data_IF_562857719067
#
_entry.id   IF_562857719067
#
_cell.length_a   1.000
_cell.length_b   1.000
_cell.length_c   1.000
_cell.angle_alpha   90.00
_cell.angle_beta   90.00
_cell.angle_gamma   90.00
#
_symmetry.space_group_name_H-M   'P 1'
#
loop_
_entity.id
_entity.type
_entity.pdbx_description
1 polymer ?
#
# COMPACT_ATOMS: atom_id res chain seq x y z
N UNK A 1 -9.77 -6.16 -8.36
CA UNK A 1 -8.96 -5.08 -8.09
C UNK A 1 -7.71 -6.43 -7.78
N UNK A 2 -6.33 -6.01 -8.08
CA UNK A 2 -4.95 -6.26 -8.14
C UNK A 2 -4.08 -5.09 -6.78
N UNK A 3 -3.81 -6.10 -5.92
CA UNK A 3 -2.84 -5.17 -4.62
C UNK A 3 -1.60 -5.78 -4.80
N UNK A 4 -0.63 -4.92 -4.13
CA UNK A 4 0.52 -5.74 -3.46
C UNK A 4 0.33 -5.48 -2.45
N UNK A 5 0.59 -6.57 -1.66
CA UNK A 5 0.79 -6.53 0.29
C UNK A 5 2.34 -6.51 0.23
N UNK A 6 2.85 -6.04 1.16
CA UNK A 6 4.36 -6.10 1.92
C UNK A 6 4.14 -5.67 3.41
N UNK A 7 5.18 -5.84 3.92
CA UNK A 7 4.98 -5.16 5.45
C UNK A 7 6.50 -4.55 5.46
N UNK A 8 6.90 -3.52 6.40
CA UNK A 8 8.00 -2.89 6.73
C UNK A 8 7.90 -3.43 8.14
N UNK A 9 8.87 -3.63 8.86
CA UNK A 9 9.59 -3.26 10.03
C UNK A 9 8.87 -2.63 10.89
N UNK A 10 8.62 -1.36 10.39
CA UNK A 10 8.61 -0.28 11.94
C UNK A 10 7.28 0.46 11.15
N UNK A 11 7.32 1.61 10.83
CA UNK A 11 5.88 2.17 9.91
C UNK A 11 5.80 2.36 8.92
N UNK A 12 4.52 2.03 8.50
CA UNK A 12 4.30 1.85 7.18
C UNK A 12 4.33 2.67 6.17
N UNK A 13 4.97 3.14 5.08
CA UNK A 13 4.84 4.12 4.18
C UNK A 13 5.60 3.66 2.82
N UNK A 14 4.73 4.29 1.62
CA UNK A 14 5.72 4.01 0.60
C UNK A 14 7.22 5.14 0.48
N UNK A 15 7.97 3.63 0.79
CA UNK A 15 9.72 3.87 0.11
C UNK A 15 9.92 4.55 -0.92
N UNK A 16 11.13 4.90 -0.98
CA UNK A 16 11.93 5.38 -2.98
C UNK A 16 11.58 3.94 -3.76
N UNK A 17 12.15 2.95 -2.94
CA UNK A 17 12.17 1.32 -3.31
C UNK A 17 10.73 1.11 -3.30
N UNK A 18 10.25 1.52 -3.00
CA UNK A 18 8.46 0.55 -3.66
C UNK A 18 8.43 1.74 -4.94
N UNK A 19 8.39 3.29 -4.59
CA UNK A 19 8.33 4.11 -6.04
C UNK A 19 8.95 3.51 -7.28
N UNK A 20 10.32 3.25 -7.15
CA UNK A 20 10.95 3.23 -8.24
C UNK A 20 11.36 1.55 -8.58
N UNK A 21 10.48 0.62 -7.63
CA UNK A 21 10.54 -0.77 -8.45
C UNK A 21 9.35 -1.46 -8.16
N UNK A 22 8.09 -1.20 -8.58
CA UNK A 22 6.82 -1.66 -8.41
C UNK A 22 6.76 -2.52 -9.29
N UNK A 23 5.80 -3.88 -8.97
CA UNK A 23 5.85 -5.12 -10.30
C UNK A 23 4.84 -5.11 -11.19
N UNK A 24 3.70 -3.77 -10.57
CA UNK A 24 2.80 -3.44 -11.41
C UNK A 24 2.60 -2.19 -11.88
N UNK A 25 2.99 -1.76 -13.15
CA UNK A 25 2.88 0.14 -13.32
C UNK A 25 2.31 0.11 -14.21
N UNK A 26 0.26 -0.46 -14.17
CA UNK A 26 -0.77 -0.14 -14.82
C UNK A 26 -1.50 0.96 -13.58
N UNK A 27 -1.60 2.23 -14.05
CA UNK A 27 -2.91 3.35 -13.25
C UNK A 27 -4.10 2.60 -12.60
N UNK A 28 -4.75 2.75 -11.21
CA UNK A 28 -5.11 2.06 -10.29
C UNK A 28 -4.70 0.81 -9.42
N UNK A 29 -3.38 0.73 -9.84
CA UNK A 29 -2.82 -0.49 -9.35
C UNK A 29 -2.52 0.11 -7.97
N UNK A 30 -2.99 -0.98 -6.99
CA UNK A 30 -2.78 -0.58 -5.38
C UNK A 30 -1.50 -1.17 -4.37
N UNK A 31 -1.11 -0.80 -3.50
CA UNK A 31 0.38 -1.02 -2.99
C UNK A 31 -0.14 -0.78 -1.45
N UNK A 32 -1.05 -2.20 -0.68
CA UNK A 32 -0.52 -1.49 0.83
C UNK A 32 0.65 -2.51 1.48
N UNK A 33 0.86 -1.32 2.17
CA UNK A 33 1.77 -1.23 3.37
C UNK A 33 1.44 -2.10 4.30
N UNK A 34 1.99 -2.78 5.84
CA UNK A 34 1.75 -2.95 6.72
C UNK A 34 2.39 -3.21 7.77
N UNK A 35 2.72 -2.42 8.86
CA UNK A 35 3.97 -1.93 9.65
C UNK A 35 3.83 -3.52 10.82
N UNK A 36 5.13 -2.80 11.26
CA UNK A 36 5.77 -3.75 12.32
C UNK A 36 5.90 -5.50 12.17
N UNK A 37 6.17 -5.43 10.65
CA UNK A 37 6.22 -6.69 9.72
C UNK A 37 4.93 -7.92 10.34
N UNK A 38 3.61 -6.82 10.06
CA UNK A 38 2.32 -8.03 10.10
C UNK A 38 2.21 -8.81 11.76
N UNK A 39 3.19 -7.96 12.75
CA UNK A 39 2.93 -8.72 14.31
C UNK A 39 1.28 -8.23 15.12
N UNK A 40 1.22 -6.56 14.29
CA UNK A 40 0.20 -6.07 15.17
C UNK A 40 -1.19 -6.69 14.99
N UNK A 41 -2.66 -6.11 15.24
CA UNK A 41 -4.03 -6.58 15.19
C UNK A 41 -4.49 -6.63 13.51
N UNK A 42 -5.43 -7.50 12.97
CA UNK A 42 -5.53 -7.94 12.00
C UNK A 42 -6.71 -6.78 11.19
N UNK A 43 -6.24 -6.00 11.71
CA UNK A 43 -6.77 -4.37 10.93
C UNK A 43 -5.89 -3.80 10.04
N UNK A 44 -6.11 -2.37 9.64
CA UNK A 44 -6.04 -1.28 8.69
C UNK A 44 -5.25 -0.43 9.85
N UNK A 45 -4.77 -0.40 11.13
CA UNK A 45 -4.31 0.30 12.22
C UNK A 45 -2.72 0.69 11.66
N UNK A 46 -2.36 2.04 11.38
CA UNK A 46 -0.96 1.84 10.98
C UNK A 46 -0.84 2.00 9.67
N UNK A 47 -1.96 0.80 9.24
CA UNK A 47 -1.62 0.77 7.72
C UNK A 47 -1.92 1.86 6.49
N UNK A 48 -0.65 2.00 5.63
CA UNK A 48 -0.23 2.70 4.59
C UNK A 48 -1.03 2.28 3.11
N UNK A 49 -1.81 2.78 2.11
CA UNK A 49 -2.16 2.52 0.91
C UNK A 49 -1.70 3.49 0.03
N UNK A 50 -1.56 2.98 -1.42
CA UNK A 50 -1.02 4.05 -2.36
C UNK A 50 -1.87 3.25 -3.48
N UNK A 51 -1.97 3.93 -4.47
CA UNK A 51 -2.20 3.92 -5.68
C UNK A 51 -1.65 4.55 -6.95
N UNK A 52 -1.19 3.83 -7.97
CA UNK A 52 -0.65 4.48 -9.29
C UNK A 52 -1.71 5.09 -9.84
N UNK A 53 -1.09 6.75 -9.95
CA UNK A 53 -1.86 7.67 -11.20
C UNK A 53 -1.59 7.55 -12.25
N UNK A 54 -2.73 7.81 -13.21
CA UNK A 54 -2.35 8.32 -14.58
C UNK A 54 -1.09 8.97 -14.90
N UNK A 55 -0.40 9.35 -14.16
CA UNK A 55 1.08 10.29 -14.17
C UNK A 55 2.21 8.74 -14.30
N UNK A 56 1.45 8.10 -13.83
CA UNK A 56 2.58 6.89 -13.49
C UNK A 56 3.43 6.80 -11.67
N UNK A 57 2.76 7.71 -11.37
CA UNK A 57 3.21 8.34 -9.93
C UNK A 57 2.24 7.65 -8.94
N UNK A 58 2.60 7.21 -7.24
CA UNK A 58 2.04 6.75 -6.24
C UNK A 58 1.60 7.71 -5.62
N UNK A 59 0.09 7.41 -5.47
CA UNK A 59 -0.63 8.54 -4.23
C UNK A 59 -0.94 7.62 -2.93
N UNK A 60 -0.77 8.63 -1.60
CA UNK A 60 -1.78 8.29 -1.32
C UNK A 60 -2.57 8.04 -0.68
N UNK A 61 -3.73 7.08 -0.61
CA UNK A 61 -5.63 6.86 -0.57
C UNK A 61 -5.94 6.66 0.77
N UNK A 62 -7.14 6.40 0.81
CA UNK A 62 -7.68 6.49 2.23
C UNK A 62 -8.17 4.92 2.13
N UNK A 63 -7.50 4.17 2.76
CA UNK A 63 -7.98 2.38 3.06
C UNK A 63 -9.67 2.63 2.93
N UNK A 64 -9.92 3.11 3.92
CA UNK A 64 -12.14 2.81 3.95
C UNK A 64 -12.77 2.94 2.55
N UNK A 65 -12.25 4.11 1.88
CA UNK A 65 -12.32 3.94 0.36
C UNK A 65 -12.54 3.12 -0.54
N UNK A 66 -12.04 1.90 -0.35
CA UNK A 66 -11.01 1.17 -1.47
C UNK A 66 -10.92 -0.34 -1.29
N UNK A 67 -10.38 -0.63 0.03
CA UNK A 67 -10.25 -1.97 1.03
C UNK A 67 -10.84 -2.08 2.23
N UNK A 68 -11.88 -3.15 2.73
CA UNK A 68 -12.56 -3.56 3.86
C UNK A 68 -12.06 -4.96 4.29
N UNK A 69 -11.82 -5.51 5.19
CA UNK A 69 -11.83 -6.67 6.07
C UNK A 69 -13.12 -7.46 5.95
N UNK A 70 -12.80 -8.69 5.64
CA UNK A 70 -14.35 -9.19 5.58
C UNK A 70 -14.05 -10.51 6.12
#
# INVERSE_FOLDING_TARGET
MRVQVHTHPGAAYHSATDDAFPLIHTPGYLSLVIPRFATGPADFTDAFLAEIQPDGRFREVDIPTVLEIV
#
